data_IF_014838663652
#
_entry.id   IF_014838663652
#
_cell.length_a   1.000
_cell.length_b   1.000
_cell.length_c   1.000
_cell.angle_alpha   90.00
_cell.angle_beta   90.00
_cell.angle_gamma   90.00
#
_symmetry.space_group_name_H-M   'P 1'
#
loop_
_entity.id
_entity.type
_entity.pdbx_description
1 polymer ?
#
# COMPACT_ATOMS: atom_id res chain seq x y z
N UNK A 1 -19.25 -10.71 3.89
CA UNK A 1 -19.18 -10.58 2.68
C UNK A 1 -18.11 -10.62 1.82
N UNK A 2 -18.26 -12.09 0.94
CA UNK A 2 -16.76 -12.25 0.58
C UNK A 2 -16.22 -10.60 -0.41
N UNK A 3 -14.90 -10.53 -0.40
CA UNK A 3 -14.67 -9.57 -1.07
C UNK A 3 -15.14 -9.15 -2.44
N UNK A 4 -14.91 -8.00 -2.96
CA UNK A 4 -15.15 -7.65 -4.70
C UNK A 4 -14.39 -7.36 -5.03
N UNK A 5 -12.65 -6.99 -4.71
CA UNK A 5 -11.68 -6.41 -4.98
C UNK A 5 -11.05 -7.82 -5.18
N UNK A 6 -10.52 -8.49 -4.27
CA UNK A 6 -9.46 -9.70 -4.72
C UNK A 6 -10.09 -10.78 -3.76
N UNK A 7 -10.01 -12.25 -4.21
CA UNK A 7 -10.65 -13.31 -4.10
C UNK A 7 -9.76 -13.56 -2.28
N UNK A 8 -10.07 -13.61 -1.51
CA UNK A 8 -9.40 -13.76 -0.04
C UNK A 8 -8.61 -14.86 0.50
N UNK A 9 -9.77 -16.41 -0.46
CA UNK A 9 -9.32 -17.59 -0.41
C UNK A 9 -8.13 -17.80 -1.38
N UNK A 10 -7.66 -17.16 -2.35
CA UNK A 10 -6.59 -17.40 -3.33
C UNK A 10 -5.58 -16.85 -2.50
N UNK A 11 -5.93 -15.90 -2.52
CA UNK A 11 -4.77 -14.78 -1.43
C UNK A 11 -3.88 -15.82 -0.30
N UNK A 12 -4.97 -15.90 -0.04
CA UNK A 12 -3.97 -16.74 1.53
C UNK A 12 -3.73 -18.15 0.94
N UNK A 13 -4.04 -18.92 -0.07
CA UNK A 13 -3.66 -19.67 -0.76
C UNK A 13 -2.31 -19.54 -1.28
N UNK A 14 -1.88 -18.63 -1.74
CA UNK A 14 -0.67 -17.84 -2.78
C UNK A 14 -0.04 -17.79 -1.21
N UNK A 15 -0.58 -16.86 -0.74
CA UNK A 15 0.43 -16.55 0.80
C UNK A 15 1.18 -17.86 1.54
N UNK A 16 0.32 -18.66 1.89
CA UNK A 16 0.46 -19.63 2.98
C UNK A 16 0.80 -21.24 2.71
N UNK A 17 -0.33 -21.61 1.69
CA UNK A 17 0.59 -22.94 0.91
C UNK A 17 1.45 -23.05 0.08
N UNK A 18 1.12 -21.92 -0.40
CA UNK A 18 2.46 -21.63 -1.72
C UNK A 18 3.26 -20.92 -1.69
N UNK A 19 3.50 -19.92 -1.11
CA UNK A 19 5.02 -19.29 -1.42
C UNK A 19 5.42 -19.49 0.05
N UNK A 20 5.12 -19.95 1.02
CA UNK A 20 4.94 -20.25 3.51
C UNK A 20 5.58 -19.11 3.17
N UNK A 21 4.84 -17.52 3.34
CA UNK A 21 5.10 -16.84 3.83
C UNK A 21 5.47 -16.46 5.20
N UNK A 22 5.02 -17.78 6.42
CA UNK A 22 5.50 -17.80 7.53
C UNK A 22 6.52 -18.09 7.52
N UNK A 23 7.27 -18.58 7.09
CA UNK A 23 8.72 -19.16 7.00
C UNK A 23 9.65 -17.93 6.86
N UNK A 24 9.04 -16.34 6.20
CA UNK A 24 10.06 -15.41 6.64
C UNK A 24 9.75 -14.55 7.75
N UNK A 25 9.59 -14.92 8.30
CA UNK A 25 9.71 -14.48 9.78
C UNK A 25 10.87 -14.46 10.81
N UNK A 26 11.27 -16.08 10.29
CA UNK A 26 12.16 -16.42 10.61
C UNK A 26 13.58 -15.91 10.72
N UNK A 27 13.61 -14.71 9.42
CA UNK A 27 14.57 -13.87 8.95
C UNK A 27 14.57 -12.72 10.51
N UNK A 28 15.36 -12.19 10.98
CA UNK A 28 15.56 -11.34 12.03
C UNK A 28 14.99 -10.00 11.07
N UNK A 29 15.05 -9.77 9.91
CA UNK A 29 14.48 -8.38 9.56
C UNK A 29 13.11 -8.59 9.88
N UNK A 30 12.16 -9.67 9.68
CA UNK A 30 10.77 -9.87 9.88
C UNK A 30 10.10 -10.62 11.27
N UNK A 31 11.25 -10.39 12.44
CA UNK A 31 11.04 -11.68 13.43
C UNK A 31 9.96 -10.82 14.16
N UNK A 32 9.57 -9.49 14.05
CA UNK A 32 8.01 -9.06 15.15
C UNK A 32 7.10 -9.13 14.55
N UNK A 33 7.17 -9.58 13.24
CA UNK A 33 6.03 -10.57 12.59
C UNK A 33 5.51 -12.35 12.65
N UNK A 34 4.05 -12.16 12.64
CA UNK A 34 3.34 -13.42 13.02
C UNK A 34 2.47 -13.86 11.53
N UNK A 35 1.56 -14.88 11.22
CA UNK A 35 0.41 -14.91 10.29
C UNK A 35 -0.47 -13.72 10.89
N UNK A 36 -0.52 -13.92 12.12
CA UNK A 36 -1.80 -12.78 12.57
C UNK A 36 -1.31 -11.57 12.22
N UNK A 37 -0.25 -10.88 12.29
CA UNK A 37 0.31 -9.89 12.00
C UNK A 37 0.37 -9.35 10.88
N UNK A 38 0.47 -10.31 9.27
CA UNK A 38 0.22 -10.51 8.19
C UNK A 38 -1.41 -10.62 7.64
N UNK A 39 -1.80 -11.61 8.55
CA UNK A 39 -3.72 -11.39 8.44
C UNK A 39 -4.49 -9.87 8.43
N UNK A 40 -3.70 -9.83 9.77
CA UNK A 40 -4.26 -7.66 10.17
C UNK A 40 -4.09 -6.83 8.89
N UNK A 41 -2.72 -7.10 8.73
CA UNK A 41 -2.41 -5.71 7.74
C UNK A 41 -3.30 -6.07 6.31
N UNK A 42 -3.34 -7.48 5.62
CA UNK A 42 -4.39 -7.48 4.74
C UNK A 42 -5.98 -7.34 5.23
N UNK A 43 -6.49 -7.56 6.21
CA UNK A 43 -7.73 -7.04 6.49
C UNK A 43 -7.79 -5.89 6.93
N UNK A 44 -6.95 -5.10 7.13
CA UNK A 44 -7.32 -3.24 7.07
C UNK A 44 -6.85 -2.71 5.83
N UNK A 45 -5.72 -3.83 4.69
CA UNK A 45 -6.06 -3.26 4.12
C UNK A 45 -7.24 -3.45 3.00
N UNK A 46 -7.94 -4.30 2.90
CA UNK A 46 -9.09 -5.02 2.19
C UNK A 46 -10.36 -3.78 2.61
N UNK A 47 -10.47 -3.37 3.59
CA UNK A 47 -11.38 -2.36 3.91
C UNK A 47 -10.96 -1.05 3.46
N UNK A 48 -9.82 -0.98 3.94
CA UNK A 48 -9.51 0.86 3.44
C UNK A 48 -9.66 1.11 1.87
N UNK A 49 -9.43 -0.32 1.38
CA UNK A 49 -9.67 0.02 -0.45
C UNK A 49 -11.03 -0.25 -0.55
N UNK A 50 -11.94 -0.64 0.04
CA UNK A 50 -13.05 -1.07 0.04
C UNK A 50 -13.82 0.56 0.05
N UNK A 51 -13.74 0.62 1.19
CA UNK A 51 -14.03 1.95 1.57
C UNK A 51 -14.40 3.08 1.50
N UNK A 52 -12.38 3.30 0.83
CA UNK A 52 -12.29 4.88 0.35
C UNK A 52 -11.36 4.87 -0.82
N UNK A 53 -11.45 3.72 -1.32
CA UNK A 53 -10.48 3.54 -2.97
C UNK A 53 -12.00 3.37 -3.87
N UNK A 54 -12.31 2.08 -3.36
CA UNK A 54 -13.31 1.51 -4.60
C UNK A 54 -14.66 2.89 -4.91
N UNK A 55 -15.19 3.47 -3.90
CA UNK A 55 -15.80 4.37 -3.46
C UNK A 55 -15.99 5.61 -5.05
N UNK A 56 -14.36 5.83 -4.96
CA UNK A 56 -14.49 6.97 -6.32
C UNK A 56 -13.69 6.72 -7.11
N UNK A 57 -13.84 5.21 -7.55
CA UNK A 57 -12.92 4.92 -9.05
C UNK A 57 -13.82 5.28 -10.29
N UNK A 58 -14.97 4.80 -10.01
CA UNK A 58 -15.68 5.36 -11.48
C UNK A 58 -15.69 6.86 -11.55
N UNK A 59 -16.05 7.50 -10.36
CA UNK A 59 -15.85 8.82 -10.65
C UNK A 59 -14.67 9.63 -10.74
N UNK A 60 -13.66 8.89 -10.26
CA UNK A 60 -12.17 9.53 -11.03
C UNK A 60 -11.86 9.27 -12.82
N UNK A 61 -12.50 8.19 -13.02
CA UNK A 61 -12.57 8.36 -14.69
C UNK A 61 -13.41 9.17 -15.23
N UNK A 62 -15.05 9.35 -15.05
CA UNK A 62 -15.90 10.38 -15.49
C UNK A 62 -15.47 11.76 -14.83
N UNK A 63 -14.96 11.97 -14.09
CA UNK A 63 -14.33 13.40 -13.52
C UNK A 63 -13.00 13.45 -13.81
N UNK A 64 -12.26 13.42 -14.78
CA UNK A 64 -10.89 13.99 -15.34
C UNK A 64 -10.08 15.07 -14.58
N UNK A 65 -8.95 14.62 -14.25
CA UNK A 65 -8.01 15.84 -13.38
C UNK A 65 -7.86 16.83 -14.58
N UNK A 66 -8.70 18.01 -14.05
CA UNK A 66 -8.09 19.29 -14.97
C UNK A 66 -7.06 20.66 -14.68
N UNK A 67 -6.37 20.87 -15.60
CA UNK A 67 -5.33 22.00 -15.45
C UNK A 67 -5.91 22.98 -15.47
N UNK A 68 -5.55 24.01 -15.11
CA UNK A 68 -6.33 25.40 -15.35
C UNK A 68 -5.01 26.68 -14.93
N UNK A 69 -3.91 25.83 -15.68
CA UNK A 69 -2.69 26.62 -16.10
C UNK A 69 -1.49 26.69 -14.83
N UNK A 70 -2.01 26.64 -13.85
CA UNK A 70 -1.12 26.43 -12.49
C UNK A 70 -1.39 25.10 -11.94
N UNK A 71 -2.75 24.78 -11.49
CA UNK A 71 -2.87 23.38 -10.59
C UNK A 71 -3.59 22.73 -11.40
N UNK A 72 -3.10 21.02 -10.62
CA UNK A 72 -3.60 20.17 -11.29
C UNK A 72 -5.29 19.90 -9.92
N UNK A 73 -6.51 19.97 -10.91
CA UNK A 73 -8.08 20.21 -9.79
C UNK A 73 -8.06 18.31 -10.12
N UNK A 74 -8.14 17.87 -9.00
CA UNK A 74 -8.63 16.43 -8.82
C UNK A 74 -9.95 16.17 -7.92
N UNK A 75 -10.96 15.37 -8.00
CA UNK A 75 -11.95 15.63 -7.12
C UNK A 75 -11.39 14.79 -5.82
N UNK A 76 -12.22 15.69 -4.66
CA UNK A 76 -12.05 15.60 -3.22
C UNK A 76 -11.68 14.42 -2.51
N UNK A 77 -12.47 12.67 -3.28
CA UNK A 77 -12.13 11.70 -2.65
C UNK A 77 -10.93 11.38 -2.75
N UNK A 78 -9.81 11.76 -3.83
CA UNK A 78 -8.10 11.03 -3.49
C UNK A 78 -7.54 11.49 -2.59
N UNK A 79 -7.72 13.11 -2.49
CA UNK A 79 -6.79 13.30 -1.02
C UNK A 79 -7.34 12.32 0.18
N UNK A 80 -8.40 12.55 0.30
CA UNK A 80 -9.17 11.82 1.50
C UNK A 80 -8.38 10.51 2.06
N UNK A 81 -8.64 9.28 0.56
CA UNK A 81 -8.16 8.21 0.23
C UNK A 81 -6.55 8.27 0.69
N UNK A 82 -6.02 9.19 0.35
CA UNK A 82 -4.46 9.00 0.52
C UNK A 82 -4.04 9.23 1.85
N UNK A 83 -5.20 10.52 2.27
CA UNK A 83 -4.50 10.56 3.85
C UNK A 83 -5.05 9.25 4.48
N UNK A 84 -6.16 8.36 4.45
CA UNK A 84 -6.44 7.44 5.39
C UNK A 84 -5.23 6.76 4.62
N UNK A 85 -4.91 6.17 3.35
CA UNK A 85 -3.55 5.31 3.45
C UNK A 85 -2.25 5.76 4.06
N UNK A 86 -1.84 6.82 4.70
CA UNK A 86 -0.98 7.53 4.87
C UNK A 86 -0.77 7.18 6.59
N UNK A 87 -2.10 7.36 6.96
CA UNK A 87 -2.75 7.40 8.43
C UNK A 87 -2.27 5.84 8.71
N UNK A 88 -2.55 5.15 8.00
CA UNK A 88 -2.62 3.41 8.36
C UNK A 88 -1.36 2.76 8.71
N UNK A 89 -0.16 3.61 8.12
CA UNK A 89 0.81 3.54 7.95
C UNK A 89 1.93 2.66 6.71
N UNK A 90 0.52 2.66 5.80
CA UNK A 90 0.71 1.73 4.66
C UNK A 90 1.84 1.87 3.39
N UNK A 91 2.59 3.89 3.39
CA UNK A 91 3.26 4.05 2.77
C UNK A 91 4.74 3.55 3.21
N UNK A 92 5.52 3.48 3.99
CA UNK A 92 6.62 2.91 4.88
C UNK A 92 6.38 1.50 5.31
N UNK A 93 5.03 0.65 4.83
CA UNK A 93 4.92 -0.61 5.15
C UNK A 93 6.22 -1.84 4.88
N UNK A 94 6.95 -1.64 4.11
CA UNK A 94 8.13 -2.77 3.74
C UNK A 94 9.15 -1.96 4.27
N UNK A 95 9.12 -0.72 4.43
CA UNK A 95 10.58 -0.22 5.06
C UNK A 95 10.79 -0.90 6.22
N UNK A 96 12.26 -0.19 6.75
CA UNK A 96 12.98 -0.28 7.94
C UNK A 96 12.77 0.33 9.12
N UNK A 97 12.09 -0.42 10.25
CA UNK A 97 11.44 0.44 11.57
C UNK A 97 12.75 1.14 11.75
N UNK A 98 14.01 2.02 11.05
CA UNK A 98 15.16 2.92 11.78
C UNK A 98 14.28 4.13 10.84
N UNK A 99 13.20 4.16 9.62
CA UNK A 99 12.66 4.90 8.94
C UNK A 99 11.18 4.92 8.95
N UNK A 100 10.53 4.41 10.23
CA UNK A 100 9.42 4.33 10.79
C UNK A 100 8.50 3.40 10.13
N UNK A 101 9.42 2.50 9.25
CA UNK A 101 8.82 1.23 8.70
C UNK A 101 7.88 0.39 9.51
N UNK A 102 6.86 -0.91 9.02
CA UNK A 102 6.23 -1.74 9.47
C UNK A 102 7.75 -3.13 8.83
N UNK A 103 8.67 -3.16 8.23
CA UNK A 103 9.70 -4.10 8.06
C UNK A 103 8.28 -5.70 7.22
N UNK A 104 7.36 -5.36 6.66
CA UNK A 104 6.58 -6.25 6.22
C UNK A 104 7.31 -7.09 5.37
N UNK A 105 7.65 -8.45 4.76
CA UNK A 105 8.11 -9.00 3.71
C UNK A 105 7.16 -8.57 2.46
N UNK A 106 8.04 -7.88 1.77
CA UNK A 106 7.99 -7.47 0.00
C UNK A 106 7.03 -8.37 -0.55
N UNK A 107 7.04 -9.60 -0.28
CA UNK A 107 5.44 -10.61 -0.72
C UNK A 107 3.98 -9.90 -0.14
N UNK A 108 4.10 -10.02 1.08
CA UNK A 108 2.77 -9.56 2.02
C UNK A 108 2.58 -8.04 1.77
N UNK A 109 3.68 -7.02 1.50
CA UNK A 109 3.63 -5.69 0.83
C UNK A 109 2.67 -5.85 -0.25
N UNK A 110 3.31 -6.45 -1.52
CA UNK A 110 2.26 -6.77 -2.94
C UNK A 110 1.39 -7.25 -2.59
N UNK A 111 0.52 -7.72 -1.54
CA UNK A 111 -0.43 -8.57 -1.21
C UNK A 111 -1.67 -7.30 -1.39
N UNK A 112 -0.96 -6.48 0.10
CA UNK A 112 -1.52 -5.71 0.88
C UNK A 112 -1.45 -4.34 -0.04
N UNK A 113 -0.60 -4.44 -0.95
CA UNK A 113 -1.29 -3.27 -2.52
C UNK A 113 -2.15 -4.04 -3.42
N UNK A 114 -1.86 -4.93 -3.56
CA UNK A 114 -2.93 -5.50 -4.46
C UNK A 114 -4.27 -5.28 -4.44
N UNK A 115 -4.81 -5.16 -2.97
CA UNK A 115 -6.47 -4.48 -2.70
C UNK A 115 -6.30 -3.26 -3.14
N UNK A 116 -5.40 -1.79 -2.80
CA UNK A 116 -5.59 -1.05 -3.48
C UNK A 116 -5.64 -1.15 -5.18
N UNK A 117 -4.81 -1.76 -5.82
CA UNK A 117 -4.90 -1.15 -7.32
C UNK A 117 -6.00 -2.15 -7.70
N UNK A 118 -6.49 -3.45 -7.25
CA UNK A 118 -8.01 -3.70 -7.69
C UNK A 118 -9.23 -2.85 -7.39
N UNK A 119 -8.92 -2.16 -6.37
CA UNK A 119 -10.35 -0.45 -5.97
C UNK A 119 -10.22 0.51 -6.65
N UNK A 120 -8.95 0.75 -7.45
CA UNK A 120 -8.93 2.21 -8.05
C UNK A 120 -7.21 2.23 -8.46
N UNK A 121 -6.97 1.55 -9.22
CA UNK A 121 -5.77 1.58 -9.80
C UNK A 121 -4.90 3.31 -10.33
N UNK A 122 -6.09 4.25 -10.36
CA UNK A 122 -5.67 5.48 -11.11
C UNK A 122 -5.22 6.13 -9.21
N UNK A 123 -5.92 6.14 -8.41
CA UNK A 123 -5.74 6.40 -7.19
C UNK A 123 -4.12 6.11 -6.68
N UNK A 124 -4.12 4.67 -6.28
CA UNK A 124 -3.52 3.95 -5.53
C UNK A 124 -1.73 4.01 -6.55
N UNK A 125 -1.81 4.85 -8.01
CA UNK A 125 -0.36 4.89 -8.23
C UNK A 125 0.24 6.37 -7.91
N UNK A 126 -0.64 7.15 -6.90
CA UNK A 126 -0.15 8.32 -6.15
C UNK A 126 0.85 7.66 -4.77
N UNK A 127 0.34 7.17 -4.07
CA UNK A 127 1.11 6.01 -2.79
C UNK A 127 2.43 5.33 -4.16
N UNK A 128 1.86 4.77 -4.92
CA UNK A 128 2.76 4.06 -5.47
C UNK A 128 4.17 4.63 -6.18
N UNK A 129 4.21 5.47 -6.41
CA UNK A 129 5.11 6.44 -6.63
C UNK A 129 5.49 7.25 -5.49
N UNK A 130 5.72 7.59 -5.01
CA UNK A 130 5.91 7.88 -3.35
C UNK A 130 6.91 6.81 -3.26
N UNK A 131 6.40 5.60 -2.75
CA UNK A 131 7.20 4.63 -2.62
C UNK A 131 8.42 4.43 -2.98
N UNK A 132 8.01 4.25 -4.47
CA UNK A 132 9.26 4.19 -5.30
C UNK A 132 10.82 4.97 -5.39
N UNK A 133 9.63 6.50 -5.60
CA UNK A 133 10.84 7.28 -4.91
C UNK A 133 11.65 7.41 -3.83
N UNK A 134 10.58 7.01 -2.68
CA UNK A 134 11.37 6.74 -1.02
C UNK A 134 12.36 5.78 -1.50
N UNK A 135 12.12 4.40 -2.23
CA UNK A 135 13.24 3.31 -2.25
C UNK A 135 14.27 3.62 -3.30
N UNK A 136 14.17 4.63 -4.30
CA UNK A 136 15.16 4.81 -4.96
C UNK A 136 16.19 6.12 -3.95
N UNK A 137 15.65 6.84 -3.30
CA UNK A 137 16.26 7.90 -2.49
C UNK A 137 17.15 6.82 -1.31
N UNK A 138 16.63 5.45 -0.76
CA UNK A 138 17.01 5.45 0.65
C UNK A 138 18.23 4.56 -0.65
N UNK A 139 18.16 4.03 -1.52
CA UNK A 139 19.29 2.91 -2.33
C UNK A 139 20.54 3.44 -2.40
N UNK A 140 20.42 4.78 -3.10
CA UNK A 140 21.26 5.78 -4.08
C UNK A 140 21.61 7.25 -3.80
N UNK A 141 20.73 7.50 -2.40
CA UNK A 141 21.04 9.29 -1.41
C UNK A 141 21.92 8.61 -0.30
N UNK A 142 23.18 10.26 -0.69
CA UNK A 142 23.52 10.62 0.79
C UNK A 142 22.66 10.18 1.91
N UNK A 143 23.36 10.27 3.06
CA UNK A 143 22.19 10.40 4.03
C UNK A 143 21.81 11.38 4.72
N UNK A 144 22.58 12.65 4.05
CA UNK A 144 21.90 14.05 3.92
C UNK A 144 20.92 14.09 3.30
N UNK A 145 20.51 13.70 2.16
CA UNK A 145 19.33 13.80 1.13
C UNK A 145 18.38 12.89 1.79
N UNK A 146 18.49 11.33 2.49
CA UNK A 146 17.68 10.47 3.29
C UNK A 146 17.31 11.20 4.24
N UNK A 147 17.62 12.17 4.98
CA UNK A 147 17.09 12.50 6.35
C UNK A 147 16.43 13.82 6.00
N UNK A 148 16.32 14.31 4.74
CA UNK A 148 15.76 15.73 3.76
C UNK A 148 14.44 15.61 3.54
N UNK A 149 14.61 14.21 2.99
CA UNK A 149 13.08 14.05 2.17
C UNK A 149 12.48 12.53 2.09
#
# INVERSE_FOLDING_TARGET
>A
MASLLLNRRDLEFLLYEWLDVESLTKRDRHAEHSRETFDAVLDLAEQIATEHFATHNRKSDSEEPRFDGEHVHLIPEIKRALAVFAEAGLLAGTLDEELGGLQLPMVVGNAVFGYFQAANAGTSSYPFLSIANANLLMAYGSPAQVDTY
#
